data_IF_894217510748
#
_entry.id   IF_894217510748
#
_cell.length_a   1.000
_cell.length_b   1.000
_cell.length_c   1.000
_cell.angle_alpha   90.00
_cell.angle_beta   90.00
_cell.angle_gamma   90.00
#
_symmetry.space_group_name_H-M   'P 1'
#
loop_
_entity.id
_entity.type
_entity.pdbx_description
1 polymer ?
#
# COMPACT_ATOMS: atom_id res chain seq x y z
N UNK A 1 -3.76 21.15 -14.82
CA UNK A 1 -4.82 20.47 -14.36
C UNK A 1 -4.48 19.40 -13.73
N UNK A 2 -4.59 19.11 -12.90
CA UNK A 2 -4.90 17.17 -12.02
C UNK A 2 -5.33 16.50 -12.77
N UNK A 3 -4.76 15.41 -13.17
CA UNK A 3 -4.72 14.21 -14.24
C UNK A 3 -5.22 13.84 -13.09
N UNK A 4 -4.74 13.39 -11.88
CA UNK A 4 -5.47 12.14 -11.16
C UNK A 4 -4.04 12.26 -9.98
N UNK A 5 -3.93 11.81 -8.60
CA UNK A 5 -3.25 11.82 -7.56
C UNK A 5 -3.05 10.15 -6.76
N UNK A 6 -2.23 9.83 -6.84
CA UNK A 6 -2.24 8.35 -5.80
C UNK A 6 -1.43 8.66 -4.19
N UNK A 7 -2.88 8.72 -3.69
CA UNK A 7 -2.22 9.39 -1.65
C UNK A 7 -0.73 8.16 -1.68
N UNK A 8 -1.31 6.68 -2.11
CA UNK A 8 -0.42 5.44 -1.27
C UNK A 8 0.96 5.66 -2.11
N UNK A 9 1.48 6.51 -3.01
CA UNK A 9 2.77 6.51 -2.82
C UNK A 9 3.39 8.13 -3.23
N UNK A 10 2.71 8.96 -2.57
CA UNK A 10 3.16 10.17 -2.52
C UNK A 10 3.00 11.13 -4.40
N UNK A 11 2.20 10.11 -5.07
CA UNK A 11 2.87 11.06 -6.44
C UNK A 11 1.17 11.43 -6.83
N UNK A 12 1.82 12.54 -7.98
CA UNK A 12 0.49 13.00 -8.58
C UNK A 12 0.88 13.32 -10.41
N UNK A 13 0.30 13.27 -11.23
CA UNK A 13 0.60 13.58 -12.65
C UNK A 13 -0.44 15.28 -12.58
N UNK A 14 0.10 15.74 -13.48
CA UNK A 14 -0.02 17.23 -13.64
C UNK A 14 -0.33 17.33 -15.31
N UNK A 15 -1.32 17.33 -16.24
CA UNK A 15 -0.97 18.47 -17.39
C UNK A 15 -1.02 19.85 -17.40
N UNK A 16 0.22 20.20 -18.11
CA UNK A 16 -0.27 21.55 -18.34
C UNK A 16 -0.92 22.05 -19.74
N UNK A 17 -1.50 23.08 -19.54
CA UNK A 17 -2.94 23.48 -20.26
C UNK A 17 -2.15 25.09 -21.56
N UNK A 18 -2.79 24.96 -22.68
CA UNK A 18 -1.98 26.43 -23.72
C UNK A 18 -0.52 25.99 -24.17
N UNK A 19 -0.35 24.65 -23.89
CA UNK A 19 0.92 24.33 -24.92
C UNK A 19 1.34 23.86 -25.63
N UNK A 20 1.44 24.39 -26.69
CA UNK A 20 1.46 23.67 -28.55
C UNK A 20 2.72 23.36 -28.83
N UNK A 21 3.41 23.45 -28.00
CA UNK A 21 5.50 23.25 -28.78
C UNK A 21 5.81 22.02 -28.10
N UNK A 22 6.51 21.21 -28.70
CA UNK A 22 7.17 20.50 -27.91
C UNK A 22 7.82 20.51 -26.57
N UNK A 23 7.79 19.95 -25.33
CA UNK A 23 8.57 20.76 -24.62
C UNK A 23 9.46 19.95 -24.06
N UNK A 24 11.32 20.13 -23.88
CA UNK A 24 12.10 19.29 -23.04
C UNK A 24 11.74 18.14 -22.17
N UNK A 25 11.82 16.96 -22.22
CA UNK A 25 11.46 15.59 -21.10
C UNK A 25 12.98 15.49 -21.04
N UNK A 26 12.67 14.50 -19.57
CA UNK A 26 13.78 13.73 -18.89
C UNK A 26 13.18 12.15 -19.32
N UNK A 27 14.63 11.66 -19.79
CA UNK A 27 14.21 10.25 -19.87
C UNK A 27 14.35 9.22 -18.14
N UNK A 28 13.79 8.57 -18.35
CA UNK A 28 13.19 7.46 -17.14
C UNK A 28 14.54 6.75 -17.21
N UNK A 29 15.40 6.74 -15.97
CA UNK A 29 16.09 5.62 -16.08
C UNK A 29 15.61 4.43 -15.41
N UNK A 30 16.26 3.31 -14.92
CA UNK A 30 16.22 2.28 -14.21
C UNK A 30 16.39 2.32 -12.55
N UNK A 31 15.64 2.32 -11.87
CA UNK A 31 15.97 2.48 -10.41
C UNK A 31 16.66 0.82 -9.35
N UNK A 32 16.09 0.32 -10.34
CA UNK A 32 16.94 -1.56 -10.33
C UNK A 32 18.35 -1.34 -10.37
N UNK A 33 18.50 -0.44 -11.08
CA UNK A 33 20.22 -0.85 -11.59
C UNK A 33 20.80 0.28 -10.40
N UNK A 34 20.33 0.76 -9.75
CA UNK A 34 20.70 1.93 -8.75
C UNK A 34 21.43 1.13 -7.97
N UNK A 35 22.70 1.83 -7.60
CA UNK A 35 23.33 1.11 -6.41
C UNK A 35 23.71 2.23 -5.15
N UNK A 36 23.97 1.34 -3.77
CA UNK A 36 24.70 2.45 -3.19
C UNK A 36 25.99 2.52 -3.44
N UNK A 37 26.32 4.28 -3.36
CA UNK A 37 27.48 5.37 -3.62
C UNK A 37 27.25 5.66 -4.95
N UNK A 38 26.40 5.26 -5.71
CA UNK A 38 26.61 5.97 -7.10
C UNK A 38 26.20 7.35 -6.71
N UNK A 39 26.72 8.04 -7.99
CA UNK A 39 26.79 9.83 -8.28
C UNK A 39 25.29 10.12 -8.57
N UNK A 40 24.63 10.81 -7.48
CA UNK A 40 23.44 11.59 -8.49
C UNK A 40 23.43 13.17 -7.78
N UNK A 41 22.06 13.59 -8.68
CA UNK A 41 21.70 15.17 -8.43
C UNK A 41 20.32 15.49 -8.26
N UNK A 42 20.64 16.11 -7.11
CA UNK A 42 18.72 16.37 -6.57
C UNK A 42 18.57 17.91 -7.41
N UNK A 43 17.49 17.86 -8.12
CA UNK A 43 17.22 19.08 -8.73
C UNK A 43 15.42 19.74 -8.52
N UNK A 44 15.33 21.25 -7.76
CA UNK A 44 14.26 21.49 -7.31
C UNK A 44 14.08 22.92 -6.90
N UNK A 45 13.40 23.58 -6.63
CA UNK A 45 13.10 25.29 -6.13
C UNK A 45 13.00 25.24 -4.83
N UNK A 46 14.10 24.94 -3.92
CA UNK A 46 14.36 24.95 -2.68
C UNK A 46 13.56 26.15 -1.93
N UNK A 47 12.91 26.14 -0.72
CA UNK A 47 12.38 27.70 -0.23
C UNK A 47 11.95 28.36 -1.31
N UNK A 48 11.66 28.01 -2.40
CA UNK A 48 11.05 29.13 -3.72
C UNK A 48 12.53 30.40 -4.36
N UNK A 49 13.52 29.58 -3.71
CA UNK A 49 14.84 30.63 -4.49
C UNK A 49 15.25 30.32 -5.53
N UNK A 50 14.54 29.27 -6.31
CA UNK A 50 14.69 29.01 -7.87
C UNK A 50 15.44 27.97 -8.03
N UNK A 51 15.10 27.48 -9.63
CA UNK A 51 15.71 26.14 -9.94
C UNK A 51 17.03 26.14 -9.15
N UNK A 52 17.44 24.77 -8.74
CA UNK A 52 18.47 24.73 -7.28
C UNK A 52 18.98 23.52 -7.95
N UNK A 53 20.19 22.95 -8.36
CA UNK A 53 21.04 21.98 -8.59
C UNK A 53 22.06 21.30 -7.03
N UNK A 54 21.38 20.48 -6.35
CA UNK A 54 22.01 19.88 -5.43
C UNK A 54 23.20 18.16 -5.81
N UNK A 55 24.12 18.32 -5.27
CA UNK A 55 25.27 16.58 -5.62
C UNK A 55 24.83 15.50 -4.57
N UNK A 56 24.89 14.41 -4.22
CA UNK A 56 25.38 13.53 -3.76
C UNK A 56 25.80 11.92 -3.88
N UNK A 57 25.21 11.24 -3.17
CA UNK A 57 25.72 9.94 -3.36
C UNK A 57 24.31 9.15 -3.02
N UNK A 58 23.96 7.89 -3.69
CA UNK A 58 22.95 6.89 -3.13
C UNK A 58 23.04 6.52 -1.57
N UNK A 59 22.38 6.99 -0.57
CA UNK A 59 23.44 6.36 1.05
C UNK A 59 22.78 5.30 0.79
N UNK A 60 21.48 4.71 0.42
CA UNK A 60 20.55 3.77 0.63
C UNK A 60 19.54 3.49 -0.02
N UNK A 61 19.05 1.87 -0.44
CA UNK A 61 18.41 1.57 -1.20
C UNK A 61 16.50 0.71 0.21
N UNK A 62 15.97 0.49 -1.04
CA UNK A 62 14.50 -0.35 -0.16
C UNK A 62 14.27 0.60 1.20
N UNK A 63 14.29 1.93 1.44
CA UNK A 63 14.07 2.59 2.89
C UNK A 63 12.48 2.66 3.44
N UNK A 64 12.37 1.73 3.94
CA UNK A 64 10.30 1.96 4.76
C UNK A 64 10.31 2.53 5.94
N UNK A 65 9.05 2.78 6.13
CA UNK A 65 9.11 3.71 7.47
C UNK A 65 9.11 4.88 7.61
N UNK A 66 9.56 5.62 6.38
CA UNK A 66 10.27 7.28 6.21
C UNK A 66 8.86 7.90 5.83
N UNK A 67 7.58 7.57 5.44
CA UNK A 67 6.51 8.67 5.37
C UNK A 67 5.51 7.52 6.33
N UNK A 68 3.99 7.72 6.07
CA UNK A 68 3.05 7.40 6.20
C UNK A 68 1.98 6.73 5.24
N UNK A 69 3.08 6.56 4.01
CA UNK A 69 2.41 5.78 2.61
C UNK A 69 2.61 4.39 2.56
N UNK A 70 1.82 3.76 1.87
CA UNK A 70 2.27 2.60 1.66
C UNK A 70 3.28 2.08 0.34
N UNK A 71 3.69 1.14 -0.50
CA UNK A 71 4.80 0.75 -1.20
C UNK A 71 5.70 0.97 -0.50
N UNK A 72 6.21 1.75 0.20
CA UNK A 72 7.66 2.52 0.69
C UNK A 72 9.03 1.54 0.32
N UNK A 73 9.64 2.07 -0.66
CA UNK A 73 11.22 1.37 -0.95
C UNK A 73 12.11 2.25 -1.50
N UNK A 74 12.14 3.23 -0.39
CA UNK A 74 12.73 4.83 -1.28
C UNK A 74 14.14 4.95 -1.41
N UNK A 75 14.82 5.02 -2.36
CA UNK A 75 16.02 5.94 -2.78
C UNK A 75 16.32 6.70 -1.76
N UNK A 76 17.47 6.58 -0.39
CA UNK A 76 18.65 7.37 0.79
C UNK A 76 19.48 8.19 -0.22
N UNK A 77 19.40 9.15 -0.20
CA UNK A 77 20.18 10.18 -0.60
C UNK A 77 20.92 11.14 0.11
N UNK A 78 22.43 11.84 0.20
CA UNK A 78 22.80 12.81 1.27
C UNK A 78 23.20 13.98 0.38
N UNK A 79 22.27 14.24 -0.76
CA UNK A 79 21.99 15.18 -1.59
C UNK A 79 20.91 16.36 -0.80
N UNK A 80 21.68 17.60 -1.37
CA UNK A 80 20.83 18.64 -0.18
C UNK A 80 19.88 18.51 -0.40
N UNK A 81 18.32 18.23 0.19
CA UNK A 81 16.88 18.08 -0.38
C UNK A 81 16.42 18.94 0.82
N UNK A 82 15.31 19.99 0.66
CA UNK A 82 15.00 20.97 1.20
C UNK A 82 13.38 21.15 1.10
N UNK A 83 12.74 21.39 1.69
CA UNK A 83 11.85 21.81 1.15
C UNK A 83 11.51 23.08 -0.10
N UNK A 84 10.46 22.37 -1.00
CA UNK A 84 10.31 22.92 -1.92
C UNK A 84 10.99 22.02 -3.15
N UNK A 85 11.64 20.98 -2.75
CA UNK A 85 12.18 20.25 -3.82
C UNK A 85 11.54 19.31 -3.98
N UNK A 86 10.52 18.39 -3.35
CA UNK A 86 9.52 17.81 -3.23
C UNK A 86 8.79 17.72 -4.83
N UNK A 87 8.66 16.67 -5.12
CA UNK A 87 8.40 16.64 -6.29
C UNK A 87 9.35 17.14 -7.62
N UNK A 88 10.52 17.26 -7.09
CA UNK A 88 11.44 17.36 -7.78
C UNK A 88 12.41 16.09 -8.15
N UNK A 89 13.46 16.23 -9.86
CA UNK A 89 14.20 15.14 -9.75
C UNK A 89 14.97 14.64 -8.53
N UNK A 90 15.51 13.23 -8.86
CA UNK A 90 16.87 12.34 -8.54
C UNK A 90 17.43 11.80 -9.96
N UNK A 91 18.63 12.21 -10.15
CA UNK A 91 18.70 12.20 -11.77
C UNK A 91 19.76 11.19 -11.44
N UNK A 92 20.51 10.19 -11.72
CA UNK A 92 21.92 9.82 -12.04
C UNK A 92 22.88 10.69 -12.78
N UNK A 93 24.13 10.11 -13.58
CA UNK A 93 25.67 11.09 -14.08
C UNK A 93 25.13 11.06 -15.01
N UNK A 94 24.23 10.19 -16.00
CA UNK A 94 24.07 10.35 -17.28
C UNK A 94 22.66 11.49 -17.65
N UNK A 95 22.05 11.89 -16.67
CA UNK A 95 20.86 12.80 -16.76
C UNK A 95 19.36 12.22 -16.44
N UNK A 96 19.60 10.50 -16.89
CA UNK A 96 18.00 9.63 -16.55
C UNK A 96 17.53 10.04 -14.83
N UNK A 97 16.11 10.40 -15.01
CA UNK A 97 15.72 9.93 -13.90
C UNK A 97 15.23 8.88 -13.16
N UNK A 98 16.33 8.95 -12.11
CA UNK A 98 15.87 7.54 -10.95
C UNK A 98 14.83 7.56 -9.84
N UNK A 99 14.83 9.01 -9.57
CA UNK A 99 13.12 9.03 -8.47
C UNK A 99 12.99 10.40 -8.72
N UNK A 100 11.91 10.69 -7.79
CA UNK A 100 11.59 12.14 -7.60
C UNK A 100 11.41 12.36 -5.81
N UNK A 101 11.68 13.21 -5.51
CA UNK A 101 11.99 13.89 -4.30
C UNK A 101 11.08 13.78 -3.50
N UNK A 102 10.42 13.17 -2.42
CA UNK A 102 9.42 13.43 -1.79
C UNK A 102 9.45 14.42 -0.51
N UNK A 103 10.64 13.43 1.04
CA UNK A 103 10.77 13.53 1.84
C UNK A 103 12.54 13.88 2.64
N UNK A 104 12.10 14.38 3.54
CA UNK A 104 13.58 14.67 3.91
C UNK A 104 13.32 13.91 5.88
N UNK A 105 14.70 13.40 6.30
CA UNK A 105 14.75 13.48 7.82
C UNK A 105 15.25 14.74 8.64
N UNK A 106 14.41 15.15 9.31
CA UNK A 106 15.01 16.52 9.62
C UNK A 106 14.14 16.85 11.20
N UNK A 107 14.92 17.39 11.93
CA UNK A 107 14.76 18.35 13.30
C UNK A 107 14.54 19.34 13.22
N UNK A 108 15.35 20.16 12.15
CA UNK A 108 15.18 21.97 12.27
C UNK A 108 14.17 22.47 10.50
N UNK A 109 13.83 21.49 10.15
CA UNK A 109 12.83 22.07 8.58
C UNK A 109 13.97 21.75 7.62
N UNK A 110 15.01 22.05 7.73
CA UNK A 110 16.73 21.85 6.70
C UNK A 110 17.48 20.59 6.77
N UNK A 111 17.79 20.43 5.45
CA UNK A 111 18.54 19.04 5.27
C UNK A 111 19.76 19.00 6.75
N UNK A 112 19.35 17.29 6.97
CA UNK A 112 21.11 17.02 7.60
C UNK A 112 21.33 15.74 6.47
N UNK A 113 21.59 15.60 5.33
CA UNK A 113 22.04 14.47 3.99
C UNK A 113 21.38 13.44 4.31
N UNK A 114 20.07 13.28 4.25
CA UNK A 114 19.21 12.23 4.92
C UNK A 114 18.04 12.55 4.47
N UNK A 115 17.81 12.65 2.60
CA UNK A 115 16.69 13.23 1.97
C UNK A 115 16.30 11.33 1.40
N UNK A 116 15.27 11.71 0.74
CA UNK A 116 14.33 10.16 0.22
C UNK A 116 13.41 10.57 -1.24
N UNK A 117 13.92 9.63 -1.76
CA UNK A 117 13.35 9.77 -3.92
C UNK A 117 12.38 8.75 -3.72
N UNK A 118 10.71 8.90 -4.16
CA UNK A 118 10.04 7.88 -4.97
C UNK A 118 10.86 7.12 -5.53
N UNK A 119 11.21 6.21 -5.94
CA UNK A 119 12.21 5.39 -7.36
C UNK A 119 11.39 5.54 -8.46
N UNK A 120 11.89 5.66 -9.51
CA UNK A 120 11.33 6.03 -10.98
C UNK A 120 10.69 4.66 -11.53
N UNK A 121 10.62 3.60 -11.05
CA UNK A 121 9.73 2.16 -11.16
C UNK A 121 8.59 2.14 -11.16
N UNK A 122 8.53 3.12 -10.10
CA UNK A 122 7.24 3.31 -9.59
C UNK A 122 6.30 3.92 -9.95
N UNK A 123 7.32 5.02 -10.32
CA UNK A 123 6.67 6.59 -10.95
C UNK A 123 6.35 6.87 -12.23
N UNK A 124 7.11 5.43 -13.03
CA UNK A 124 6.39 4.77 -14.28
C UNK A 124 5.00 4.00 -14.27
N UNK A 125 4.77 3.44 -13.41
CA UNK A 125 3.56 2.95 -12.95
C UNK A 125 2.38 3.46 -12.87
N UNK A 126 2.26 4.57 -11.72
CA UNK A 126 1.22 5.35 -11.22
C UNK A 126 0.92 6.37 -12.31
N UNK A 127 2.42 6.77 -12.91
CA UNK A 127 1.78 7.42 -14.03
C UNK A 127 1.22 7.17 -15.34
N UNK A 128 1.46 5.66 -16.03
CA UNK A 128 0.69 4.92 -16.78
C UNK A 128 -0.68 4.77 -16.45
N UNK A 129 -0.89 4.22 -14.85
CA UNK A 129 -2.10 4.53 -14.28
C UNK A 129 -2.83 5.83 -14.31
N UNK A 130 -2.15 6.48 -13.90
CA UNK A 130 -3.10 8.31 -14.16
C UNK A 130 -3.72 8.67 -14.88
N UNK A 131 -2.62 8.12 -15.96
CA UNK A 131 -2.89 8.77 -17.53
C UNK A 131 -4.01 8.05 -18.04
N UNK A 132 -3.84 6.51 -17.93
CA UNK A 132 -5.17 5.85 -18.99
C UNK A 132 -6.35 5.34 -17.74
N UNK A 133 -6.36 6.42 -16.60
CA UNK A 133 -7.52 6.46 -15.95
C UNK A 133 -7.82 4.79 -15.02
N UNK A 134 -6.72 3.94 -14.63
CA UNK A 134 -6.81 2.68 -14.53
C UNK A 134 -5.60 2.12 -13.62
N UNK A 135 -5.34 2.85 -12.34
CA UNK A 135 -4.05 2.42 -11.96
C UNK A 135 -4.46 1.07 -11.43
N UNK A 136 -3.85 0.32 -11.93
CA UNK A 136 -3.91 -1.28 -11.57
C UNK A 136 -2.24 -1.67 -11.07
N UNK A 137 -2.23 -2.59 -10.00
CA UNK A 137 -0.97 -3.09 -9.73
C UNK A 137 -1.11 -4.66 -9.32
N UNK A 138 -0.42 -5.41 -9.79
CA UNK A 138 -0.29 -6.47 -9.15
C UNK A 138 -0.86 -6.80 -7.32
N UNK A 139 -1.60 -8.08 -7.32
CA UNK A 139 -2.32 -8.11 -5.62
C UNK A 139 -1.13 -9.68 -5.44
N UNK A 140 -0.24 -9.86 -4.59
CA UNK A 140 0.09 -10.94 -4.09
C UNK A 140 -0.49 -11.99 -3.15
N UNK A 141 -1.36 -11.27 -2.65
CA UNK A 141 -2.23 -12.37 -1.59
C UNK A 141 -1.74 -12.91 -0.44
N UNK A 142 -0.10 -12.51 -0.33
CA UNK A 142 0.13 -12.60 0.66
C UNK A 142 0.39 -11.81 1.85
N UNK A 143 0.64 -12.23 2.81
CA UNK A 143 1.39 -11.18 4.44
C UNK A 143 2.64 -12.41 5.18
N UNK A 144 3.29 -11.41 5.41
CA UNK A 144 4.80 -12.02 5.85
C UNK A 144 5.49 -10.64 6.76
N UNK A 145 6.90 -11.14 7.42
CA UNK A 145 6.85 -10.23 8.17
C UNK A 145 8.64 -10.19 7.92
N UNK A 146 9.55 -9.67 8.11
CA UNK A 146 11.44 -9.66 7.76
C UNK A 146 11.96 -10.85 8.76
N UNK A 147 12.73 -11.25 7.97
CA UNK A 147 13.64 -12.46 8.89
C UNK A 147 14.26 -11.86 9.28
N UNK A 148 14.46 -12.14 10.76
CA UNK A 148 15.34 -11.60 12.23
C UNK A 148 16.17 -12.40 12.35
N UNK A 149 16.91 -11.88 13.25
CA UNK A 149 18.20 -12.94 13.49
C UNK A 149 17.77 -14.42 14.00
N UNK A 150 16.90 -13.66 14.91
CA UNK A 150 16.72 -14.88 15.72
C UNK A 150 15.40 -16.09 15.35
N UNK A 151 15.00 -15.37 13.71
CA UNK A 151 13.99 -16.02 13.05
C UNK A 151 15.13 -17.06 11.95
N UNK A 152 16.24 -16.06 11.62
CA UNK A 152 17.13 -16.84 11.04
C UNK A 152 18.01 -18.33 11.41
N UNK A 153 18.18 -17.66 12.87
CA UNK A 153 19.12 -19.12 13.31
C UNK A 153 18.12 -20.21 13.76
N UNK A 154 16.58 -20.21 13.70
CA UNK A 154 15.71 -20.64 13.87
C UNK A 154 15.31 -21.62 12.88
N UNK A 155 15.39 -21.01 11.83
CA UNK A 155 15.62 -21.53 10.10
C UNK A 155 16.49 -22.15 9.57
N UNK A 156 17.72 -21.99 10.34
CA UNK A 156 19.49 -22.48 10.02
C UNK A 156 19.50 -21.66 8.72
N UNK A 157 19.18 -20.41 8.35
CA UNK A 157 19.64 -19.26 7.15
C UNK A 157 20.62 -18.99 7.89
N UNK A 158 21.97 -18.66 6.67
CA UNK A 158 23.25 -18.03 7.02
C UNK A 158 23.43 -16.67 7.45
N UNK A 159 21.73 -15.84 7.08
CA UNK A 159 22.05 -14.43 7.81
C UNK A 159 20.20 -14.26 7.47
N UNK A 160 20.21 -13.17 8.49
CA UNK A 160 18.54 -12.36 8.61
C UNK A 160 18.54 -11.96 6.80
N UNK A 161 17.74 -12.53 5.84
CA UNK A 161 17.31 -11.85 4.66
C UNK A 161 15.49 -12.39 4.68
N UNK A 162 15.26 -11.97 3.68
CA UNK A 162 13.93 -12.14 3.16
C UNK A 162 12.75 -12.12 4.13
N UNK A 163 11.57 -12.79 3.38
CA UNK A 163 10.44 -12.57 3.94
C UNK A 163 9.63 -13.56 4.27
N UNK A 164 9.53 -13.60 5.47
CA UNK A 164 8.62 -15.05 6.20
C UNK A 164 6.96 -14.94 6.03
N UNK A 165 6.85 -15.61 5.26
CA UNK A 165 5.55 -15.84 4.48
C UNK A 165 4.21 -16.36 6.41
N UNK A 166 4.11 -15.45 6.45
CA UNK A 166 2.62 -15.93 7.61
C UNK A 166 1.29 -16.06 7.22
N UNK A 167 0.66 -15.68 6.49
CA UNK A 167 -0.62 -15.83 5.88
C UNK A 167 -0.43 -15.76 4.15
N UNK A 168 -1.44 -16.87 4.03
CA UNK A 168 -1.96 -16.88 2.54
C UNK A 168 -3.34 -16.74 2.71
N UNK A 169 -4.03 -15.71 1.72
CA UNK A 169 -5.24 -16.04 1.11
C UNK A 169 -5.91 -17.39 0.35
N UNK A 170 -6.83 -17.75 0.67
CA UNK A 170 -7.26 -18.56 -0.18
C UNK A 170 -7.68 -17.88 -1.99
N UNK A 171 -7.13 -19.03 -3.16
CA UNK A 171 -7.75 -18.45 -4.18
C UNK A 171 -6.62 -17.67 -4.76
N UNK A 172 -5.63 -16.77 -4.11
CA UNK A 172 -4.43 -15.99 -4.08
C UNK A 172 -3.55 -15.92 -4.95
N UNK A 173 -3.05 -15.00 -5.68
CA UNK A 173 -2.18 -15.27 -6.60
C UNK A 173 -0.56 -15.91 -6.07
N UNK A 174 -0.38 -15.73 -4.48
CA UNK A 174 0.43 -16.25 -4.04
C UNK A 174 0.49 -17.68 -3.42
N UNK A 175 -1.02 -18.02 -3.15
CA UNK A 175 -1.54 -20.09 -2.91
C UNK A 175 -1.08 -20.41 -4.11
N UNK A 176 -1.71 -20.12 -5.77
CA UNK A 176 -1.39 -20.58 -6.72
C UNK A 176 -0.35 -20.66 -7.49
N UNK A 177 0.57 -20.09 -7.01
CA UNK A 177 1.87 -19.47 -7.24
C UNK A 177 2.53 -21.18 -6.52
N UNK A 178 2.08 -21.34 -5.15
CA UNK A 178 2.70 -22.58 -4.94
C UNK A 178 3.28 -22.28 -3.50
N UNK A 179 3.08 -21.16 -2.95
CA UNK A 179 3.65 -20.54 -1.68
C UNK A 179 2.67 -20.87 -0.73
N UNK A 180 3.50 -21.35 0.20
CA UNK A 180 3.03 -21.87 1.33
C UNK A 180 3.34 -21.25 3.00
N UNK A 181 2.68 -20.86 3.33
CA UNK A 181 3.06 -20.37 5.54
C UNK A 181 4.43 -21.06 5.76
N UNK A 182 5.25 -20.36 6.40
CA UNK A 182 6.53 -20.84 6.44
C UNK A 182 7.51 -20.65 5.65
N UNK A 183 7.25 -20.53 4.36
CA UNK A 183 8.38 -20.27 3.11
C UNK A 183 8.87 -18.68 3.81
N UNK A 184 10.68 -18.67 3.18
CA UNK A 184 11.01 -17.37 3.12
C UNK A 184 11.25 -16.63 1.82
N UNK A 185 10.62 -15.71 1.17
CA UNK A 185 10.77 -15.38 0.03
C UNK A 185 12.22 -14.56 0.36
N UNK A 186 12.89 -14.58 -0.78
CA UNK A 186 14.29 -13.67 -0.73
C UNK A 186 14.40 -12.86 -1.92
N UNK A 187 13.75 -13.36 -3.36
CA UNK A 187 14.26 -12.10 -4.44
C UNK A 187 12.59 -12.55 -5.28
N UNK A 188 12.63 -11.57 -5.92
CA UNK A 188 11.33 -11.52 -7.05
C UNK A 188 12.30 -11.17 -8.03
N UNK A 189 12.37 -12.05 -9.47
CA UNK A 189 12.93 -11.65 -10.38
C UNK A 189 14.55 -11.96 -10.16
N UNK A 190 14.79 -12.22 -9.63
CA UNK A 190 16.50 -12.14 -9.01
C UNK A 190 17.02 -11.17 -8.20
N UNK A 191 16.26 -9.96 -7.78
CA UNK A 191 15.84 -9.13 -7.29
C UNK A 191 15.59 -9.43 -5.86
N UNK A 192 16.40 -9.06 -4.83
CA UNK A 192 16.82 -9.23 -3.57
C UNK A 192 15.73 -8.67 -2.50
N UNK A 193 14.62 -9.52 -2.20
CA UNK A 193 14.10 -8.44 -1.00
C UNK A 193 14.01 -9.26 0.27
N UNK A 194 14.46 -8.23 1.26
CA UNK A 194 14.63 -8.39 2.69
C UNK A 194 13.55 -8.04 3.87
N UNK A 195 12.75 -7.44 3.03
CA UNK A 195 11.47 -6.62 4.58
C UNK A 195 10.05 -6.50 3.42
N UNK A 196 8.91 -6.86 4.08
CA UNK A 196 7.35 -6.69 3.25
C UNK A 196 7.09 -5.47 2.77
N UNK A 197 7.72 -4.97 2.75
CA UNK A 197 7.50 -3.54 2.13
C UNK A 197 8.04 -3.03 1.05
N UNK A 198 9.57 -4.10 1.00
CA UNK A 198 10.47 -4.48 -0.26
C UNK A 198 9.72 -5.00 -1.20
N UNK A 199 8.97 -6.57 -1.01
CA UNK A 199 8.21 -7.52 -1.67
C UNK A 199 6.99 -6.93 -1.85
N UNK A 200 6.13 -5.99 -1.28
CA UNK A 200 5.09 -5.22 -1.73
C UNK A 200 5.41 -4.51 -3.33
N UNK A 201 6.01 -3.38 -3.22
CA UNK A 201 7.13 -2.17 -3.80
C UNK A 201 7.43 -3.40 -4.89
N UNK A 202 8.53 -4.28 -5.11
CA UNK A 202 9.29 -5.10 -6.04
C UNK A 202 7.75 -5.95 -6.83
N UNK A 203 6.82 -6.31 -5.99
CA UNK A 203 5.31 -6.95 -7.00
C UNK A 203 4.39 -6.06 -7.54
N UNK A 204 4.52 -4.69 -7.17
CA UNK A 204 3.59 -3.64 -7.46
C UNK A 204 4.15 -2.59 -8.49
N UNK A 205 5.47 -3.16 -8.86
CA UNK A 205 6.32 -2.02 -9.77
C UNK A 205 6.31 -3.42 -11.54
N UNK A 206 5.79 -4.76 -10.80
CA UNK A 206 5.63 -5.53 -12.37
C UNK A 206 4.78 -5.08 -13.07
N UNK A 207 4.83 -5.37 -14.75
CA UNK A 207 3.75 -5.74 -15.47
C UNK A 207 2.77 -6.48 -15.09
N UNK A 208 1.44 -6.71 -15.21
CA UNK A 208 0.37 -7.01 -15.28
C UNK A 208 0.32 -7.80 -16.30
N UNK A 209 1.32 -8.71 -16.95
CA UNK A 209 1.32 -9.75 -18.61
C UNK A 209 2.66 -10.85 -17.72
N UNK A 210 2.05 -11.77 -18.16
CA UNK A 210 3.10 -13.14 -17.40
C UNK A 210 2.78 -13.85 -15.88
N UNK A 211 4.04 -14.11 -15.55
CA UNK A 211 4.43 -14.00 -13.96
C UNK A 211 5.38 -13.64 -13.60
N UNK A 212 5.71 -13.77 -12.23
CA UNK A 212 7.04 -13.07 -11.40
C UNK A 212 7.53 -14.54 -10.92
N UNK A 213 8.66 -14.89 -11.35
CA UNK A 213 10.05 -15.81 -10.29
C UNK A 213 9.84 -14.99 -9.30
N UNK A 214 9.65 -16.07 -8.31
CA UNK A 214 9.87 -16.04 -6.90
C UNK A 214 11.28 -16.95 -6.10
N UNK A 215 12.48 -16.27 -5.47
CA UNK A 215 13.11 -17.45 -5.12
C UNK A 215 12.77 -17.65 -3.71
N UNK A 216 12.31 -18.84 -3.51
CA UNK A 216 12.05 -18.93 -2.03
C UNK A 216 12.90 -19.77 -1.01
N UNK A 217 12.71 -19.58 -0.20
CA UNK A 217 13.29 -21.29 0.92
C UNK A 217 12.65 -21.71 1.38
N UNK A 218 12.47 -22.89 1.64
CA UNK A 218 11.09 -23.56 2.33
C UNK A 218 12.07 -25.17 2.86
N UNK A 219 11.87 -25.07 3.96
CA UNK A 219 12.50 -26.08 5.05
C UNK A 219 13.95 -26.20 4.64
N UNK A 220 14.54 -25.18 4.76
CA UNK A 220 16.02 -25.14 3.58
C UNK A 220 16.57 -25.25 2.64
N UNK A 221 15.52 -25.37 2.42
CA UNK A 221 15.80 -25.53 -0.02
C UNK A 221 15.45 -24.34 -0.26
N UNK A 222 16.10 -24.06 -1.55
CA UNK A 222 15.50 -23.27 -2.56
C UNK A 222 15.03 -23.95 -3.75
N UNK A 223 13.48 -23.24 -3.41
CA UNK A 223 12.68 -23.67 -4.36
C UNK A 223 12.29 -22.03 -5.25
N UNK A 224 12.44 -22.09 -6.60
CA UNK A 224 11.62 -21.66 -7.34
C UNK A 224 10.42 -21.80 -7.67
N UNK A 225 9.72 -20.52 -7.53
CA UNK A 225 8.17 -20.83 -7.82
C UNK A 225 7.96 -19.70 -9.05
N UNK A 226 6.60 -19.56 -9.68
CA UNK A 226 6.22 -18.79 -10.23
C UNK A 226 4.68 -17.99 -9.64
N UNK A 227 4.41 -16.65 -9.13
CA UNK A 227 3.95 -15.80 -9.26
C UNK A 227 2.76 -15.55 -10.41
N UNK A 228 1.67 -15.88 -10.45
CA UNK A 228 0.61 -14.99 -11.42
C UNK A 228 0.26 -13.66 -10.79
N UNK A 229 0.55 -12.76 -11.83
CA UNK A 229 -0.08 -11.53 -11.84
C UNK A 229 -1.26 -10.90 -12.41
N UNK A 230 -1.73 -10.61 -11.10
CA UNK A 230 -3.16 -10.03 -11.91
C UNK A 230 -3.32 -9.24 -10.39
N UNK A 231 -5.12 -8.17 -10.86
CA UNK A 231 -5.21 -7.25 -9.48
C UNK A 231 -5.88 -8.17 -8.31
N UNK A 232 -5.95 -7.32 -7.49
CA UNK A 232 -6.85 -7.52 -6.37
C UNK A 232 -8.46 -7.89 -7.02
N UNK A 233 -8.81 -9.32 -6.46
CA UNK A 233 -10.23 -9.20 -6.90
C UNK A 233 -11.39 -8.28 -6.19
N UNK A 234 -12.63 -8.36 -6.68
CA UNK A 234 -13.81 -8.12 -6.16
C UNK A 234 -14.05 -8.56 -5.49
N UNK A 235 -13.99 -10.19 -5.03
CA UNK A 235 -14.58 -11.28 -4.69
C UNK A 235 -14.13 -11.41 -2.80
N UNK A 236 -15.46 -11.18 -2.27
CA UNK A 236 -16.62 -11.19 -2.47
C UNK A 236 -17.38 -9.57 -3.10
N UNK A 237 -18.50 -9.99 -3.70
CA UNK A 237 -18.63 -8.42 -4.64
C UNK A 237 -19.05 -7.38 -3.12
N UNK A 238 -18.43 -6.59 -3.17
CA UNK A 238 -18.31 -5.25 -2.78
C UNK A 238 -19.90 -5.14 -1.77
N UNK A 239 -21.29 -5.11 -2.08
CA UNK A 239 -22.13 -4.73 -1.90
C UNK A 239 -22.70 -4.11 -1.12
N UNK A 240 -22.08 -2.60 -1.90
CA UNK A 240 -22.23 -1.58 -1.04
C UNK A 240 -23.68 -1.31 -0.61
N UNK A 241 -23.50 -1.13 0.19
CA UNK A 241 -24.98 -0.03 0.96
C UNK A 241 -24.93 0.74 2.22
N UNK A 242 -26.32 1.65 1.77
CA UNK A 242 -26.90 2.40 3.07
C UNK A 242 -27.63 1.63 4.00
N UNK A 243 -27.33 1.37 4.97
CA UNK A 243 -28.83 0.74 6.05
C UNK A 243 -29.33 1.91 6.00
N UNK A 244 -30.65 1.37 6.51
CA UNK A 244 -31.66 2.35 6.92
C UNK A 244 -32.76 1.69 7.27
N UNK A 245 -34.29 2.47 8.20
CA UNK A 245 -34.74 1.62 9.20
C UNK A 245 -34.62 2.28 10.32
N UNK A 246 -35.11 1.45 11.56
CA UNK A 246 -35.22 1.95 12.97
C UNK A 246 -34.36 0.90 13.89
N UNK A 247 -32.93 0.64 13.50
CA UNK A 247 -32.28 -0.04 13.83
C UNK A 247 -30.62 1.29 14.24
N UNK A 248 -29.93 0.72 14.91
CA UNK A 248 -28.43 1.03 15.32
C UNK A 248 -27.84 1.60 14.04
N UNK A 249 -27.83 0.94 13.31
CA UNK A 249 -26.68 0.97 12.16
C UNK A 249 -27.61 1.99 10.58
N UNK A 250 -28.77 2.31 11.00
CA UNK A 250 -29.48 3.20 10.16
C UNK A 250 -28.39 4.50 9.68
N UNK A 251 -28.16 5.24 8.30
CA UNK A 251 -27.70 6.18 7.78
C UNK A 251 -26.04 5.46 7.56
N UNK A 252 -25.62 4.03 8.52
CA UNK A 252 -23.81 3.95 8.11
C UNK A 252 -23.74 3.34 6.43
N UNK A 253 -22.73 4.11 5.69
CA UNK A 253 -22.48 3.28 4.49
C UNK A 253 -21.47 1.91 4.71
N UNK A 254 -22.03 1.14 4.25
CA UNK A 254 -21.31 -0.27 4.63
C UNK A 254 -20.70 -1.13 3.04
N UNK A 255 -19.86 -1.95 3.12
CA UNK A 255 -19.56 -2.89 2.49
C UNK A 255 -19.06 -4.20 2.77
N UNK A 256 -19.26 -5.05 1.79
CA UNK A 256 -18.29 -6.48 2.37
C UNK A 256 -16.39 -6.05 1.55
N UNK A 257 -16.28 -6.45 2.72
CA UNK A 257 -14.76 -6.41 2.57
C UNK A 257 -13.99 -7.18 1.72
N UNK A 258 -13.30 -6.89 0.70
CA UNK A 258 -12.45 -7.92 -0.56
C UNK A 258 -10.92 -7.32 -0.40
N UNK A 259 -10.15 -8.03 -1.17
CA UNK A 259 -8.96 -7.49 -1.21
C UNK A 259 -9.00 -6.40 -2.23
N UNK A 260 -9.89 -6.04 -3.60
CA UNK A 260 -9.57 -4.83 -4.34
C UNK A 260 -10.39 -3.67 -3.38
N UNK A 261 -11.24 -3.57 -2.58
CA UNK A 261 -11.66 -2.66 -1.58
C UNK A 261 -10.77 -2.03 -0.26
N UNK A 262 -9.79 -3.42 0.35
CA UNK A 262 -8.93 -2.99 0.71
C UNK A 262 -7.68 -2.53 0.02
N UNK A 263 -7.49 -3.35 -0.75
CA UNK A 263 -6.44 -2.20 -1.81
C UNK A 263 -6.92 -0.48 -1.76
N UNK A 264 -7.92 -0.09 -2.41
CA UNK A 264 -8.21 0.62 -2.59
C UNK A 264 -8.18 1.97 -1.19
N UNK A 265 -9.05 1.23 -0.37
CA UNK A 265 -8.53 2.37 0.92
C UNK A 265 -7.41 1.91 1.91
N UNK A 266 -6.24 1.48 1.49
CA UNK A 266 -5.12 1.08 1.82
C UNK A 266 -4.96 0.31 3.06
N UNK A 267 -5.50 -0.68 3.49
CA UNK A 267 -5.48 -1.56 4.46
C UNK A 267 -5.64 -2.80 3.76
N UNK A 268 -5.14 -3.99 5.19
CA UNK A 268 -4.50 -5.14 5.12
C UNK A 268 -5.54 -5.83 3.75
N UNK A 269 -4.82 -6.13 2.29
CA UNK A 269 -6.11 -6.86 1.75
C UNK A 269 -5.96 -8.43 1.47
N UNK A 270 -5.85 -8.94 2.99
CA UNK A 270 -6.22 -9.79 3.41
C UNK A 270 -7.63 -10.21 4.34
N UNK A 271 -7.66 -8.84 4.70
CA UNK A 271 -9.01 -9.02 5.30
C UNK A 271 -10.33 -9.25 5.16
N UNK A 272 -11.19 -9.51 5.55
CA UNK A 272 -12.72 -10.10 5.44
C UNK A 272 -13.50 -9.49 6.32
N UNK A 273 -15.24 -9.78 5.99
CA UNK A 273 -16.17 -9.27 6.75
C UNK A 273 -17.00 -7.96 6.41
N UNK A 274 -17.85 -7.09 7.15
CA UNK A 274 -18.37 -5.80 7.23
C UNK A 274 -17.73 -4.39 7.29
N UNK A 275 -17.14 -3.74 6.73
CA UNK A 275 -16.39 -2.32 6.66
C UNK A 275 -17.80 -1.41 6.84
N UNK A 276 -17.41 -0.61 7.59
CA UNK A 276 -17.97 0.91 7.71
C UNK A 276 -17.06 2.18 7.14
N UNK A 277 -17.99 2.43 6.01
CA UNK A 277 -17.55 3.52 4.61
C UNK A 277 -17.70 5.08 4.83
N UNK A 278 -18.56 4.92 5.45
CA UNK A 278 -19.26 5.97 6.10
C UNK A 278 -20.05 6.20 7.16
N UNK A 279 -20.40 7.43 7.18
CA UNK A 279 -21.91 7.55 8.42
C UNK A 279 -22.04 9.04 8.58
N UNK A 280 -23.76 8.90 8.43
CA UNK A 280 -24.37 10.17 8.08
C UNK A 280 -24.71 10.89 9.43
N UNK A 281 -24.38 12.13 9.39
CA UNK A 281 -24.26 13.10 10.55
C UNK A 281 -25.45 13.28 11.48
N UNK A 282 -26.29 12.90 10.81
CA UNK A 282 -28.07 12.57 11.44
C UNK A 282 -28.74 11.79 11.37
N UNK A 283 -27.43 10.76 12.11
CA UNK A 283 -28.14 9.29 12.27
C UNK A 283 -28.27 7.95 13.35
N UNK A 284 -28.76 7.57 13.60
CA UNK A 284 -28.76 6.52 14.37
C UNK A 284 -27.52 5.98 14.32
N UNK A 285 -26.75 5.73 13.47
CA UNK A 285 -25.68 4.82 13.11
C UNK A 285 -24.30 6.14 13.98
N UNK A 286 -24.73 7.32 13.46
CA UNK A 286 -23.38 8.43 14.42
C UNK A 286 -23.75 8.36 16.20
N UNK A 287 -25.24 7.83 16.91
CA UNK A 287 -25.35 8.09 17.78
C UNK A 287 -24.65 6.97 18.86
N UNK A 288 -24.43 5.58 18.08
CA UNK A 288 -23.54 4.39 18.24
C UNK A 288 -21.74 4.09 18.33
N UNK A 289 -21.73 6.01 17.53
CA UNK A 289 -20.42 5.90 17.91
C UNK A 289 -19.28 5.31 16.90
N UNK A 290 -20.14 4.84 15.59
CA UNK A 290 -20.03 4.38 14.65
C UNK A 290 -18.70 4.82 13.67
N UNK A 291 -17.85 4.63 13.09
CA UNK A 291 -17.10 5.58 12.46
C UNK A 291 -16.38 4.66 11.35
N UNK A 292 -16.14 5.50 10.21
CA UNK A 292 -15.73 4.94 8.82
C UNK A 292 -14.15 3.68 9.53
N UNK A 293 -14.34 2.77 8.82
CA UNK A 293 -12.95 1.96 9.28
C UNK A 293 -13.40 0.90 10.22
N UNK A 294 -14.59 1.00 10.72
CA UNK A 294 -14.85 0.43 11.59
C UNK A 294 -15.66 -1.16 10.74
N UNK A 295 -14.65 -2.59 11.49
CA UNK A 295 -15.68 -3.51 10.95
C UNK A 295 -16.86 -4.36 11.64
N UNK A 296 -17.85 -4.36 11.41
CA UNK A 296 -19.00 -5.15 12.01
C UNK A 296 -19.22 -6.36 12.45
N UNK A 297 -18.79 -6.95 13.41
CA UNK A 297 -18.32 -8.21 14.31
C UNK A 297 -19.53 -9.08 14.65
N UNK A 298 -20.34 -8.05 14.94
CA UNK A 298 -21.51 -9.28 15.74
C UNK A 298 -22.72 -8.35 16.31
N UNK A 299 -23.65 -8.58 15.57
CA UNK A 299 -25.12 -7.98 15.85
C UNK A 299 -26.29 -9.16 16.90
N UNK A 300 -26.15 -8.53 18.05
CA UNK A 300 -27.65 -9.32 19.16
C UNK A 300 -26.48 -10.80 18.97
N UNK A 301 -25.49 -11.08 19.70
CA UNK A 301 -25.25 -12.58 19.64
C UNK A 301 -25.08 -13.08 18.16
N UNK A 302 -25.16 -12.38 16.88
CA UNK A 302 -24.99 -13.50 15.26
C UNK A 302 -23.85 -12.57 15.04
N UNK A 303 -22.96 -13.25 14.56
CA UNK A 303 -21.91 -13.41 13.45
C UNK A 303 -22.22 -12.41 12.42
N UNK A 304 -21.01 -11.56 12.01
CA UNK A 304 -21.66 -10.46 10.88
C UNK A 304 -19.97 -10.48 9.70
N UNK A 305 -20.26 -11.47 9.15
CA UNK A 305 -19.47 -12.13 7.81
C UNK A 305 -19.98 -11.06 6.55
N UNK A 306 -21.35 -10.63 6.33
CA UNK A 306 -21.18 -9.89 5.11
C UNK A 306 -22.76 -9.45 4.96
N UNK A 307 -22.69 -8.34 4.18
CA UNK A 307 -23.73 -7.15 4.50
C UNK A 307 -25.13 -7.70 3.83
N UNK A 308 -25.51 -8.99 3.21
CA UNK A 308 -26.42 -9.90 3.03
C UNK A 308 -26.89 -10.10 4.65
N UNK A 309 -25.73 -10.77 4.94
CA UNK A 309 -26.43 -11.38 6.55
C UNK A 309 -26.21 -10.14 7.73
N UNK A 310 -25.77 -9.01 7.86
CA UNK A 310 -26.19 -7.73 8.69
C UNK A 310 -27.67 -7.14 8.37
N UNK A 311 -27.96 -6.93 6.96
CA UNK A 311 -29.23 -6.64 6.93
C UNK A 311 -30.40 -7.42 7.49
N UNK A 312 -29.87 -9.11 6.89
CA UNK A 312 -31.05 -10.09 7.65
C UNK A 312 -31.11 -9.73 9.12
N UNK A 313 -30.02 -9.75 9.81
CA UNK A 313 -30.23 -9.60 11.52
C UNK A 313 -30.90 -8.57 11.84
N UNK A 314 -30.39 -7.23 11.07
CA UNK A 314 -30.88 -6.26 11.26
C UNK A 314 -32.62 -5.85 11.29
N UNK A 315 -33.15 -6.64 10.10
CA UNK A 315 -34.42 -6.34 9.63
C UNK A 315 -35.20 -7.04 10.38
N UNK A 316 -34.63 -8.66 10.93
CA UNK A 316 -35.17 -9.39 12.24
C UNK A 316 -35.52 -8.54 13.29
N UNK A 317 -34.10 -7.59 13.89
CA UNK A 317 -34.42 -7.17 14.98
C UNK A 317 -34.93 -5.93 15.04
N UNK A 318 -36.01 -4.90 14.24
CA UNK A 318 -36.66 -4.09 13.65
C UNK A 318 -37.20 -3.85 14.92
N UNK A 319 -38.12 -4.97 15.50
CA UNK A 319 -39.10 -4.23 16.79
C UNK A 319 -38.64 -4.74 18.03
N UNK A 320 -37.05 -4.85 18.26
CA UNK A 320 -36.25 -4.62 18.93
C UNK A 320 -35.98 -3.27 19.52
N UNK A 321 -36.07 -2.75 20.63
CA UNK A 321 -35.65 -1.78 21.36
C UNK A 321 -34.04 -1.70 21.55
N UNK A 322 -33.19 -3.01 22.64
CA UNK A 322 -31.81 -2.59 23.06
C UNK A 322 -31.40 -3.94 21.56
N UNK A 323 -30.26 -3.21 21.27
CA UNK A 323 -29.28 -4.24 20.70
C UNK A 323 -27.84 -4.41 20.64
N UNK A 324 -27.49 -4.95 21.14
CA UNK A 324 -25.94 -5.58 21.02
C UNK A 324 -25.31 -5.65 20.10
N UNK A 325 -24.05 -4.85 19.94
CA UNK A 325 -23.13 -4.21 18.93
C UNK A 325 -21.97 -4.75 19.48
N UNK A 326 -21.05 -5.97 18.51
CA UNK A 326 -19.60 -5.16 18.13
C UNK A 326 -19.02 -5.07 17.08
N UNK A 327 -18.04 -4.06 17.62
CA UNK A 327 -17.24 -3.77 16.04
C UNK A 327 -16.01 -3.46 16.33
N UNK A 328 -14.93 -4.47 15.72
CA UNK A 328 -13.75 -3.97 15.70
C UNK A 328 -13.16 -2.85 14.89
N UNK A 329 -12.08 -1.86 15.74
CA UNK A 329 -11.75 -0.96 15.74
C UNK A 329 -9.95 -1.13 15.89
N UNK A 330 -9.02 -1.00 15.09
CA UNK A 330 -8.08 -0.10 15.34
C UNK A 330 -7.45 -1.92 16.20
N UNK A 331 -7.83 -3.21 15.50
CA UNK A 331 -8.03 -4.49 16.20
C UNK A 331 -8.29 -4.64 17.06
N UNK A 332 -9.35 -3.95 18.23
CA UNK A 332 -9.39 -3.97 19.32
C UNK A 332 -11.60 -4.22 19.19
N UNK A 333 -11.85 -5.38 19.36
CA UNK A 333 -13.33 -5.75 19.78
C UNK A 333 -14.15 -4.59 20.92
N UNK A 334 -15.04 -3.74 20.36
CA UNK A 334 -15.53 -2.88 21.18
C UNK A 334 -17.14 -3.51 21.20
N UNK A 335 -17.56 -3.92 22.23
CA UNK A 335 -18.62 -3.98 22.34
C UNK A 335 -19.79 -2.68 23.32
N UNK A 336 -20.79 -2.61 22.61
CA UNK A 336 -21.90 -1.89 23.48
C UNK A 336 -23.11 -2.31 23.25
N UNK A 337 -23.80 -1.67 24.08
CA UNK A 337 -25.75 -2.02 24.38
C UNK A 337 -26.02 -0.44 23.86
N UNK A 338 -27.13 -0.74 22.97
CA UNK A 338 -27.50 0.52 22.06
C UNK A 338 -29.31 0.44 22.16
N UNK A 339 -30.06 1.24 22.66
CA UNK A 339 -31.40 1.37 22.99
C UNK A 339 -32.06 2.69 22.08
N UNK A 340 -32.84 2.14 21.13
CA UNK A 340 -33.49 3.45 20.15
C UNK A 340 -34.61 4.27 21.03
#
# INVERSE_FOLDING_TARGET
DLVGSDERTDLAVLKLRGVEAELPSITFGDSDAVEVGDLVLAIGNPFGVGQTVTSGIVSALARAGVTGQDYQSFIQTDAAINPGNSGGALIDIDGKLIGVNSAIFTKSGGSNGIGFAVPVNMVKVVMRGLISGDLRRPWFGAAGQAVTADLASSLELDRPHGVLISEIRDGSPAERGGLHPGDVVVAVNGLAVDNPNELKFRIATLELTGGAELSVLRQGASVMLTLPLEVAPELPARDESIIEGRNPFSGAKIANMNPALADEIGTNTLSTGVVVLGVARDSLARRTRLQPGDYIVEINGEAIDSVARLKEVVTAGERSKDWKIAVKRDGKVLTGEFTL
#
